data_IF_363367392739
#
_entry.id   IF_363367392739
#
_cell.length_a   1.000
_cell.length_b   1.000
_cell.length_c   1.000
_cell.angle_alpha   90.00
_cell.angle_beta   90.00
_cell.angle_gamma   90.00
#
_symmetry.space_group_name_H-M   'P 1'
#
loop_
_entity.id
_entity.type
_entity.pdbx_description
1 polymer ?
#
# COMPACT_ATOMS: atom_id res chain seq x y z
N UNK A 1 7.78 -18.12 25.84
CA UNK A 1 6.68 -18.03 27.30
C UNK A 1 6.26 -16.83 26.49
N UNK A 2 5.41 -17.01 25.63
CA UNK A 2 4.82 -15.54 25.19
C UNK A 2 3.84 -14.59 25.93
N UNK A 3 3.86 -13.75 26.71
CA UNK A 3 3.69 -13.19 27.70
C UNK A 3 2.25 -11.80 27.26
N UNK A 4 1.10 -12.71 26.49
CA UNK A 4 0.57 -11.30 26.22
C UNK A 4 -0.18 -10.51 27.39
N UNK A 5 0.29 -9.51 27.68
CA UNK A 5 -0.55 -8.93 28.59
C UNK A 5 -2.03 -8.34 28.00
N UNK A 6 -2.79 -8.49 28.70
CA UNK A 6 -4.56 -8.47 28.09
C UNK A 6 -5.05 -6.98 29.02
N UNK A 7 -4.66 -6.04 28.06
CA UNK A 7 -5.21 -4.87 28.33
C UNK A 7 -6.87 -4.66 28.55
N UNK A 8 -7.68 -4.38 29.51
CA UNK A 8 -9.11 -4.32 30.23
C UNK A 8 -9.16 -2.92 29.94
N UNK A 9 -9.65 -2.21 29.09
CA UNK A 9 -10.44 -0.89 29.29
C UNK A 9 -11.81 -1.19 29.74
N UNK A 10 -12.00 -1.59 30.93
CA UNK A 10 -13.45 -2.18 31.59
C UNK A 10 -14.06 -0.88 31.92
N UNK A 11 -13.27 0.42 31.88
CA UNK A 11 -13.82 1.21 32.61
C UNK A 11 -14.07 2.01 30.90
N UNK A 12 -15.31 3.21 30.63
CA UNK A 12 -15.70 3.76 29.93
C UNK A 12 -14.85 5.11 29.25
N UNK A 13 -14.72 5.62 30.78
CA UNK A 13 -13.52 6.72 31.20
C UNK A 13 -12.61 7.35 30.52
N UNK A 14 -11.88 6.70 30.67
CA UNK A 14 -10.82 6.40 29.49
C UNK A 14 -10.93 6.85 27.88
N UNK A 15 -11.90 6.31 27.49
CA UNK A 15 -11.90 5.98 26.04
C UNK A 15 -12.82 7.56 25.74
N UNK A 16 -13.57 8.00 26.93
CA UNK A 16 -14.48 9.17 26.88
C UNK A 16 -13.31 10.25 26.91
N UNK A 17 -12.71 10.26 28.15
CA UNK A 17 -11.57 11.21 28.44
C UNK A 17 -10.88 11.37 26.68
N UNK A 18 -10.19 10.41 26.08
CA UNK A 18 -9.12 10.59 24.88
C UNK A 18 -9.96 11.12 23.52
N UNK A 19 -11.06 10.82 23.79
CA UNK A 19 -12.34 11.19 22.65
C UNK A 19 -12.41 12.78 22.87
N UNK A 20 -12.66 13.23 23.87
CA UNK A 20 -13.37 14.95 24.34
C UNK A 20 -11.47 15.41 23.97
N UNK A 21 -10.61 14.68 24.78
CA UNK A 21 -9.39 15.36 24.59
C UNK A 21 -8.99 15.77 22.74
N UNK A 22 -8.78 14.54 22.00
CA UNK A 22 -9.06 14.51 20.91
C UNK A 22 -10.10 15.65 20.14
N UNK A 23 -11.42 15.65 20.34
CA UNK A 23 -12.11 16.74 19.68
C UNK A 23 -12.07 18.46 19.91
N UNK A 24 -11.69 18.51 21.53
CA UNK A 24 -11.41 19.87 22.10
C UNK A 24 -9.46 19.94 21.11
N UNK A 25 -8.90 19.23 21.07
CA UNK A 25 -7.80 19.86 20.16
C UNK A 25 -7.83 20.51 19.04
N UNK A 26 -8.68 19.60 18.22
CA UNK A 26 -9.41 19.56 17.13
C UNK A 26 -10.06 21.20 16.81
N UNK A 27 -11.02 21.47 17.83
CA UNK A 27 -11.12 22.74 17.63
C UNK A 27 -10.46 23.78 17.66
N UNK A 28 -9.83 23.82 18.93
CA UNK A 28 -8.94 24.82 19.57
C UNK A 28 -7.11 24.90 18.41
N UNK A 29 -6.61 23.96 17.45
CA UNK A 29 -5.58 23.90 16.31
C UNK A 29 -6.24 24.15 15.27
N UNK A 30 -7.57 24.08 15.16
CA UNK A 30 -8.62 24.14 13.41
C UNK A 30 -7.35 23.43 12.52
N UNK A 31 -7.35 22.31 13.04
CA UNK A 31 -6.40 20.98 12.60
C UNK A 31 -7.41 20.16 12.26
N UNK A 32 -7.55 19.05 11.47
CA UNK A 32 -8.49 17.88 11.30
C UNK A 32 -7.56 16.92 12.11
N UNK A 33 -6.41 17.04 12.18
CA UNK A 33 -5.13 15.60 12.93
C UNK A 33 -4.19 16.35 13.65
N UNK A 34 -4.80 17.22 15.18
CA UNK A 34 -3.79 17.53 15.70
C UNK A 34 -2.83 16.55 16.94
N UNK A 35 -1.98 16.63 16.91
CA UNK A 35 -1.18 15.48 18.22
C UNK A 35 -1.38 15.58 18.98
N UNK A 36 -1.89 14.33 19.29
CA UNK A 36 -2.84 14.12 20.72
C UNK A 36 -1.54 12.83 22.07
N UNK A 37 -1.09 13.38 22.84
CA UNK A 37 -1.07 12.42 23.75
C UNK A 37 -1.16 12.56 24.96
N UNK A 38 -1.53 11.40 25.60
CA UNK A 38 -1.50 11.57 27.13
C UNK A 38 -1.59 10.22 27.84
N UNK A 39 -1.17 10.47 29.46
CA UNK A 39 -1.05 9.04 30.31
C UNK A 39 -2.05 8.43 30.62
N UNK A 40 -1.85 7.15 30.87
CA UNK A 40 -2.73 6.20 31.27
C UNK A 40 -2.60 5.90 32.48
N UNK A 41 -3.49 5.95 33.66
CA UNK A 41 -3.35 5.51 34.69
C UNK A 41 -4.39 3.87 35.14
N UNK A 42 -3.78 3.44 35.55
CA UNK A 42 -4.37 2.12 36.41
C UNK A 42 -4.07 1.15 37.15
N UNK A 43 -4.24 0.07 37.73
CA UNK A 43 -3.69 -0.84 38.32
C UNK A 43 -3.37 -2.41 37.55
N UNK A 44 -2.15 -2.45 37.60
CA UNK A 44 -1.93 -4.22 37.47
C UNK A 44 -1.64 -5.04 38.18
N UNK A 45 -2.29 -6.07 37.81
CA UNK A 45 -2.61 -7.37 39.14
C UNK A 45 -1.70 -8.66 37.94
N UNK A 46 -0.73 -8.91 38.09
CA UNK A 46 0.61 -8.93 37.16
C UNK A 46 0.60 -9.56 36.18
N UNK A 47 -0.32 -9.99 35.12
CA UNK A 47 -0.54 -9.92 33.97
C UNK A 47 -2.13 -9.10 32.95
N UNK A 48 -2.96 -8.51 34.26
CA UNK A 48 -4.17 -8.23 33.74
C UNK A 48 -3.77 -6.71 33.93
N UNK A 49 -4.14 -5.79 32.91
CA UNK A 49 -3.75 -4.71 33.17
C UNK A 49 -5.12 -3.72 33.11
N UNK A 50 -5.91 -2.67 34.13
CA UNK A 50 -7.23 -2.77 33.94
C UNK A 50 -6.41 -0.92 34.15
N UNK A 51 -7.43 -0.47 32.78
CA UNK A 51 -7.12 0.95 32.74
C UNK A 51 -8.16 1.86 32.90
N UNK A 52 -8.02 2.42 34.03
CA UNK A 52 -9.21 3.35 35.12
C UNK A 52 -9.17 4.71 34.60
N UNK A 53 -8.10 5.24 34.77
CA UNK A 53 -8.13 6.88 33.99
C UNK A 53 -7.05 7.36 32.87
N UNK A 54 -7.13 8.81 32.77
CA UNK A 54 -6.00 9.33 31.65
C UNK A 54 -6.23 10.63 32.03
N UNK A 55 -5.01 11.25 31.52
CA UNK A 55 -4.86 12.61 31.42
C UNK A 55 -4.32 13.13 30.50
N UNK A 56 -4.04 13.74 29.96
CA UNK A 56 -3.60 14.77 28.39
C UNK A 56 -1.26 15.25 28.91
N UNK A 57 -0.91 15.02 28.37
CA UNK A 57 0.20 15.32 28.05
C UNK A 57 0.57 16.63 27.16
N UNK A 58 1.41 17.68 27.79
CA UNK A 58 1.92 18.13 26.92
C UNK A 58 3.78 17.88 26.18
N UNK A 59 3.68 18.53 25.25
CA UNK A 59 4.71 18.01 24.74
C UNK A 59 5.82 19.42 24.39
N UNK A 60 6.85 19.64 24.82
CA UNK A 60 7.43 20.82 24.69
C UNK A 60 7.47 21.03 23.18
N UNK A 61 8.45 22.81 22.86
CA UNK A 61 8.86 22.99 21.86
C UNK A 61 9.69 21.96 20.80
N UNK A 62 10.68 21.37 21.79
CA UNK A 62 11.14 20.26 20.92
C UNK A 62 10.79 18.82 20.66
N UNK A 63 9.40 18.81 21.03
CA UNK A 63 8.62 17.54 20.47
C UNK A 63 8.80 16.08 21.54
N UNK A 64 9.95 16.99 22.63
CA UNK A 64 9.62 15.90 23.76
C UNK A 64 8.29 16.23 24.81
N UNK A 65 8.45 14.97 25.93
CA UNK A 65 7.35 14.70 26.82
C UNK A 65 8.16 15.43 28.13
N UNK A 66 7.27 16.74 28.37
CA UNK A 66 7.53 17.11 29.62
C UNK A 66 7.34 16.36 30.91
N UNK A 67 8.71 15.99 31.36
CA UNK A 67 8.39 14.81 32.47
C UNK A 67 8.23 15.96 33.74
N UNK A 68 8.54 17.13 34.06
CA UNK A 68 8.44 17.68 35.39
C UNK A 68 6.68 18.10 35.09
N UNK A 69 5.95 18.22 34.29
CA UNK A 69 4.66 18.18 34.34
C UNK A 69 3.90 16.94 34.21
N UNK A 70 4.46 15.78 33.86
CA UNK A 70 3.85 14.38 33.86
C UNK A 70 4.12 13.92 35.17
N UNK A 71 5.32 14.11 36.27
CA UNK A 71 5.15 14.13 37.72
C UNK A 71 4.40 14.24 38.07
N UNK A 72 4.44 16.19 38.43
CA UNK A 72 3.56 16.93 38.91
C UNK A 72 2.54 16.39 38.97
N UNK A 73 1.43 16.17 37.78
CA UNK A 73 0.26 15.89 37.69
C UNK A 73 0.06 14.53 37.86
N UNK A 74 1.01 13.47 37.92
CA UNK A 74 1.49 12.06 38.26
C UNK A 74 1.19 11.96 40.34
N UNK A 75 1.60 13.08 40.74
CA UNK A 75 1.68 13.00 42.11
C UNK A 75 0.26 13.82 42.42
N UNK A 76 -0.33 14.66 41.83
CA UNK A 76 -1.72 14.72 41.78
C UNK A 76 -2.83 13.99 42.19
N UNK A 77 -2.97 13.41 41.02
CA UNK A 77 -3.60 12.05 40.94
C UNK A 77 -3.48 10.87 41.76
N UNK A 78 -2.08 10.68 42.24
CA UNK A 78 -1.96 9.65 43.74
C UNK A 78 -2.52 9.98 44.93
N UNK A 79 -2.69 12.17 44.79
CA UNK A 79 -3.09 12.07 46.16
C UNK A 79 -5.22 11.69 45.92
N UNK A 80 -5.54 11.78 45.13
CA UNK A 80 -6.96 11.78 44.92
C UNK A 80 -6.99 9.84 44.79
N UNK A 81 -6.15 9.36 43.96
CA UNK A 81 -6.41 7.64 44.02
C UNK A 81 -4.66 7.24 44.48
N UNK A 82 -4.52 6.98 45.22
CA UNK A 82 -3.37 6.35 45.60
C UNK A 82 -2.48 4.70 45.35
N UNK A 83 -3.96 4.05 44.75
CA UNK A 83 -3.62 2.88 44.28
C UNK A 83 -3.70 2.67 43.05
N UNK A 84 -3.53 3.83 41.68
CA UNK A 84 -3.32 3.92 40.57
C UNK A 84 -2.07 4.37 40.26
N UNK A 85 -1.42 3.64 39.09
CA UNK A 85 0.04 3.61 38.82
C UNK A 85 -0.43 4.25 37.30
N UNK A 86 1.11 4.55 37.21
CA UNK A 86 1.36 5.14 35.52
C UNK A 86 1.53 3.83 34.86
N UNK A 87 0.63 3.14 34.05
CA UNK A 87 0.71 2.34 33.13
C UNK A 87 1.19 2.51 31.87
N UNK A 88 1.27 3.57 31.14
CA UNK A 88 1.65 3.95 29.78
C UNK A 88 1.07 5.19 29.19
N UNK A 89 0.78 5.33 27.81
CA UNK A 89 0.28 6.56 27.30
C UNK A 89 -0.56 6.38 26.05
N UNK A 90 -1.24 7.26 25.53
CA UNK A 90 -2.61 6.84 24.12
C UNK A 90 -1.84 7.88 23.26
N UNK A 91 -1.93 7.74 21.90
CA UNK A 91 -1.72 8.65 20.64
C UNK A 91 -2.75 8.09 20.39
N UNK A 92 -3.52 9.61 19.37
CA UNK A 92 -4.69 8.97 18.08
C UNK A 92 -3.82 10.00 17.18
N UNK A 93 -3.74 9.01 16.00
CA UNK A 93 -2.71 8.72 15.00
C UNK A 93 -3.80 7.59 13.74
N UNK A 94 -3.90 7.93 12.78
CA UNK A 94 -4.58 6.83 11.49
C UNK A 94 -3.18 5.91 11.68
N UNK A 95 -2.00 6.96 11.18
CA UNK A 95 -0.48 5.82 11.16
C UNK A 95 0.43 6.66 12.06
N UNK A 96 1.27 5.63 12.33
CA UNK A 96 2.98 5.80 12.90
C UNK A 96 3.84 7.26 12.08
N UNK A 97 3.18 7.91 12.88
CA UNK A 97 4.35 9.60 12.15
C UNK A 97 5.87 9.15 12.84
N UNK A 98 6.93 10.15 12.77
CA UNK A 98 8.00 10.41 13.02
C UNK A 98 8.37 10.59 14.47
N UNK A 99 7.31 11.50 14.62
CA UNK A 99 6.81 11.91 16.13
C UNK A 99 7.04 10.79 17.05
N UNK A 100 5.61 9.40 16.72
CA UNK A 100 6.07 8.34 17.63
C UNK A 100 7.14 7.86 17.54
N UNK A 101 7.71 7.48 16.85
CA UNK A 101 9.60 7.40 16.99
C UNK A 101 9.96 7.75 17.97
N UNK A 102 10.07 9.04 17.89
CA UNK A 102 10.46 9.90 18.56
C UNK A 102 10.44 9.68 20.05
N UNK A 103 8.93 9.41 20.66
CA UNK A 103 8.43 9.30 21.93
C UNK A 103 9.12 7.82 21.86
N UNK A 104 8.69 6.80 21.58
CA UNK A 104 9.99 5.75 21.81
C UNK A 104 11.55 5.71 21.99
N UNK A 105 11.91 6.56 21.06
CA UNK A 105 13.32 7.05 21.90
C UNK A 105 13.63 7.77 23.12
N UNK A 106 12.71 8.48 23.03
CA UNK A 106 12.52 9.30 24.53
C UNK A 106 12.61 8.20 25.54
N UNK A 107 11.64 7.48 25.74
CA UNK A 107 11.41 6.27 26.57
C UNK A 107 12.09 5.31 26.70
N UNK A 108 13.31 5.23 25.73
CA UNK A 108 14.52 4.31 25.81
C UNK A 108 15.70 4.87 26.21
N UNK A 109 15.89 5.84 26.15
CA UNK A 109 16.71 6.68 26.75
C UNK A 109 16.42 7.49 28.12
N UNK A 110 15.08 7.93 28.70
CA UNK A 110 14.92 7.59 29.95
C UNK A 110 14.63 5.81 30.82
N UNK A 111 14.49 5.22 29.86
CA UNK A 111 14.77 3.59 30.61
C UNK A 111 16.65 3.71 30.81
N UNK A 112 17.27 3.69 30.46
CA UNK A 112 18.78 4.16 30.31
C UNK A 112 19.45 4.67 31.47
N UNK A 113 18.50 6.28 31.48
CA UNK A 113 18.89 7.15 32.57
C UNK A 113 18.55 6.43 34.15
N UNK A 114 17.36 5.72 34.08
CA UNK A 114 17.11 5.26 35.37
C UNK A 114 15.82 6.04 35.63
N UNK A 115 15.35 6.58 34.87
CA UNK A 115 14.04 7.81 35.24
C UNK A 115 13.01 6.77 35.16
N UNK A 116 12.82 5.85 34.00
CA UNK A 116 11.40 5.39 34.03
C UNK A 116 11.59 3.98 34.43
N UNK A 117 10.34 2.74 34.60
CA UNK A 117 10.35 1.61 34.65
C UNK A 117 10.77 0.64 33.38
N UNK A 118 11.78 -0.21 33.70
CA UNK A 118 12.01 -0.70 33.35
C UNK A 118 11.19 -2.60 32.33
N UNK A 119 10.10 -2.02 31.80
CA UNK A 119 9.30 -3.41 30.88
C UNK A 119 9.78 -3.38 29.97
N UNK A 120 10.64 -5.04 30.13
CA UNK A 120 11.50 -5.95 29.58
C UNK A 120 10.03 -6.28 28.15
N UNK A 121 8.98 -6.29 28.39
CA UNK A 121 8.29 -6.99 27.28
C UNK A 121 8.28 -5.84 26.38
N UNK A 122 8.13 -4.64 26.66
CA UNK A 122 8.26 -3.44 25.39
C UNK A 122 9.78 -3.19 24.97
N UNK A 123 10.81 -3.48 25.59
CA UNK A 123 11.94 -3.39 25.59
C UNK A 123 12.16 -4.12 24.19
N UNK A 124 12.08 -5.59 24.52
CA UNK A 124 12.16 -6.75 23.51
C UNK A 124 11.61 -6.39 22.24
N UNK A 125 9.83 -5.93 22.59
CA UNK A 125 9.07 -5.91 21.21
C UNK A 125 9.68 -4.53 20.33
N UNK A 126 10.72 -3.23 20.91
CA UNK A 126 11.13 -2.59 20.09
C UNK A 126 12.61 -2.83 19.51
N UNK A 127 12.94 -3.91 19.88
CA UNK A 127 14.34 -4.68 19.53
C UNK A 127 13.93 -5.46 18.40
N UNK A 128 12.70 -6.27 18.36
CA UNK A 128 12.33 -7.09 17.58
C UNK A 128 12.00 -6.27 16.70
N UNK A 129 11.15 -5.41 16.29
CA UNK A 129 10.37 -4.10 14.93
C UNK A 129 11.94 -3.73 14.95
N UNK A 130 12.50 -3.62 15.17
CA UNK A 130 14.28 -2.56 14.88
C UNK A 130 15.45 -3.90 14.19
N UNK A 131 15.19 -5.02 14.71
CA UNK A 131 15.48 -6.34 13.96
C UNK A 131 15.18 -6.46 12.50
N UNK A 132 13.61 -6.09 12.98
CA UNK A 132 12.67 -6.50 11.53
C UNK A 132 12.46 -5.48 9.92
N UNK A 133 13.42 -4.44 10.74
CA UNK A 133 13.44 -2.91 9.98
C UNK A 133 14.34 -3.70 8.97
N UNK A 134 14.33 -3.50 7.44
CA UNK A 134 14.65 -3.91 6.18
C UNK A 134 16.16 -2.75 6.62
N UNK A 135 17.29 -3.65 7.17
CA UNK A 135 18.61 -2.88 7.10
C UNK A 135 19.45 -2.93 5.70
N UNK A 136 18.83 -2.39 4.72
CA UNK A 136 19.29 -2.48 3.25
C UNK A 136 20.51 -1.52 3.26
N UNK A 137 21.76 -1.71 4.20
CA UNK A 137 22.93 -0.88 4.46
C UNK A 137 23.91 -1.86 3.77
N UNK A 138 23.34 -2.99 3.86
CA UNK A 138 24.71 -3.79 3.19
C UNK A 138 25.59 -3.10 1.44
N UNK A 139 26.25 -3.08 1.21
CA UNK A 139 26.63 -2.39 0.11
C UNK A 139 26.51 -3.86 -0.87
N UNK A 140 26.58 -4.81 -0.56
CA UNK A 140 26.98 -5.93 -1.51
C UNK A 140 25.27 -6.43 -1.84
N UNK A 141 24.50 -6.02 -1.13
CA UNK A 141 23.01 -6.43 -1.33
C UNK A 141 22.54 -5.51 -2.44
N UNK A 142 23.04 -3.69 -1.69
CA UNK A 142 22.83 -3.04 -2.94
C UNK A 142 22.71 -3.31 -4.19
N UNK A 143 24.39 -3.61 -4.36
CA UNK A 143 24.93 -4.16 -5.95
C UNK A 143 23.98 -5.35 -6.75
N UNK A 144 24.18 -6.15 -5.32
CA UNK A 144 23.35 -7.62 -5.93
C UNK A 144 21.24 -6.87 -6.82
N UNK A 145 20.83 -6.22 -5.86
CA UNK A 145 19.65 -5.63 -6.01
C UNK A 145 19.69 -4.67 -7.23
N UNK A 146 20.64 -3.71 -7.59
CA UNK A 146 20.78 -2.68 -8.64
C UNK A 146 21.14 -3.84 -9.96
N UNK A 147 21.77 -5.14 -9.49
CA UNK A 147 22.17 -6.04 -10.88
C UNK A 147 20.80 -6.47 -11.43
N UNK A 148 19.82 -6.98 -10.49
CA UNK A 148 18.72 -7.88 -10.49
C UNK A 148 17.64 -7.23 -10.81
N UNK A 149 17.39 -5.53 -10.88
CA UNK A 149 16.29 -4.14 -10.96
C UNK A 149 17.16 -4.43 -12.56
N UNK A 150 17.74 -4.24 -12.96
CA UNK A 150 18.63 -4.09 -14.26
C UNK A 150 18.46 -5.43 -15.16
N UNK A 151 18.67 -6.51 -14.83
CA UNK A 151 18.21 -7.99 -15.69
C UNK A 151 17.21 -7.84 -15.69
N UNK A 152 15.77 -7.52 -14.78
CA UNK A 152 13.99 -7.90 -15.00
C UNK A 152 14.02 -6.71 -15.60
N UNK A 153 14.54 -5.56 -15.98
CA UNK A 153 14.17 -4.44 -16.57
C UNK A 153 14.52 -4.88 -17.95
N UNK A 154 15.90 -5.62 -18.55
CA UNK A 154 16.34 -6.27 -19.49
C UNK A 154 14.90 -6.74 -20.34
N UNK A 155 15.16 -7.60 -19.16
CA UNK A 155 13.79 -9.02 -20.39
C UNK A 155 12.57 -9.02 -20.21
N UNK A 156 12.02 -7.54 -19.00
CA UNK A 156 10.81 -7.24 -19.59
C UNK A 156 10.57 -6.20 -21.09
N UNK A 157 11.87 -5.35 -21.18
CA UNK A 157 12.15 -4.68 -22.08
C UNK A 157 12.23 -5.13 -23.45
N UNK A 158 12.91 -6.65 -23.41
CA UNK A 158 12.58 -7.26 -24.64
C UNK A 158 11.49 -8.43 -24.94
N UNK A 159 11.24 -8.98 -23.65
CA UNK A 159 9.61 -9.19 -24.08
C UNK A 159 8.73 -8.62 -24.38
N UNK A 160 8.44 -6.83 -24.59
CA UNK A 160 7.65 -6.24 -25.06
C UNK A 160 8.26 -6.23 -26.74
N UNK A 161 8.99 -5.76 -26.49
CA UNK A 161 9.95 -5.78 -28.18
C UNK A 161 9.71 -6.86 -28.58
N UNK A 162 9.76 -8.30 -28.47
CA UNK A 162 9.35 -9.28 -28.80
C UNK A 162 7.63 -9.45 -29.03
N UNK A 163 6.89 -8.75 -28.35
CA UNK A 163 5.21 -8.84 -28.15
C UNK A 163 5.31 -7.68 -29.83
N UNK A 164 5.91 -6.85 -29.68
CA UNK A 164 5.54 -5.63 -30.40
C UNK A 164 5.88 -6.01 -31.92
N UNK A 165 6.95 -6.35 -32.02
CA UNK A 165 7.77 -7.49 -33.27
C UNK A 165 6.33 -8.76 -34.03
N UNK A 166 6.29 -9.63 -33.04
CA UNK A 166 4.89 -10.14 -33.22
C UNK A 166 4.24 -9.51 -33.48
N UNK A 167 3.47 -8.73 -33.02
CA UNK A 167 2.24 -7.91 -33.29
C UNK A 167 2.55 -7.34 -35.10
N UNK A 168 3.42 -7.04 -34.95
CA UNK A 168 4.24 -6.16 -36.43
C UNK A 168 4.05 -7.34 -37.89
N UNK A 169 4.43 -8.44 -36.99
CA UNK A 169 4.27 -9.72 -37.89
C UNK A 169 2.89 -10.25 -38.41
N UNK A 170 2.09 -10.05 -37.05
CA UNK A 170 0.68 -10.11 -37.59
C UNK A 170 -0.28 -9.54 -38.79
N UNK A 171 0.40 -8.06 -38.60
CA UNK A 171 -0.59 -7.11 -39.16
C UNK A 171 0.44 -7.04 -40.65
N UNK A 172 1.68 -7.56 -40.68
CA UNK A 172 2.06 -7.59 -42.36
C UNK A 172 1.13 -8.20 -43.15
N UNK A 173 1.34 -10.16 -42.23
CA UNK A 173 0.98 -10.78 -42.77
C UNK A 173 -0.81 -10.35 -43.16
N UNK A 174 -1.47 -9.80 -42.88
CA UNK A 174 -3.21 -9.23 -42.30
C UNK A 174 -3.19 -8.66 -43.79
N UNK A 175 -2.37 -7.38 -44.02
CA UNK A 175 -1.84 -6.31 -45.14
C UNK A 175 -1.78 -6.92 -46.20
N UNK A 176 -0.39 -8.04 -46.57
CA UNK A 176 -0.37 -8.77 -47.69
C UNK A 176 -1.47 -9.52 -48.36
N UNK A 177 -2.22 -10.45 -47.22
CA UNK A 177 -3.50 -10.62 -48.15
C UNK A 177 -4.52 -10.25 -48.45
N UNK A 178 -4.57 -8.72 -47.82
CA UNK A 178 -6.09 -7.74 -47.77
C UNK A 178 -5.65 -7.16 -49.24
N UNK A 179 -4.28 -7.02 -49.36
CA UNK A 179 -3.96 -5.90 -50.38
C UNK A 179 -4.23 -6.95 -51.51
N UNK A 180 -3.54 -8.11 -51.60
CA UNK A 180 -3.39 -9.23 -52.77
C UNK A 180 -5.34 -9.37 -53.04
N UNK A 181 -6.14 -9.27 -51.79
CA UNK A 181 -7.52 -9.62 -52.51
C UNK A 181 -8.06 -8.18 -52.91
N UNK A 182 -7.81 -7.17 -52.78
CA UNK A 182 -7.70 -6.33 -53.27
C UNK A 182 -7.57 -5.41 -54.89
N UNK A 183 -6.81 -6.41 -55.43
CA UNK A 183 -6.02 -6.49 -56.75
C UNK A 183 -6.62 -7.07 -57.61
N UNK A 184 -7.78 -8.80 -56.73
CA UNK A 184 -8.46 -9.40 -57.73
C UNK A 184 -9.79 -8.98 -57.99
N UNK A 185 -10.39 -7.68 -57.15
CA UNK A 185 -11.37 -7.24 -57.15
C UNK A 185 -11.42 -5.97 -58.31
N UNK A 186 -10.75 -5.74 -59.03
CA UNK A 186 -9.79 -4.14 -59.54
C UNK A 186 -9.54 -4.80 -61.04
N UNK A 187 -9.49 -6.00 -61.33
CA UNK A 187 -9.52 -6.20 -62.76
C UNK A 187 -10.53 -5.95 -63.59
N UNK A 188 -10.80 -5.18 -64.42
CA UNK A 188 -11.56 -4.52 -65.81
C UNK A 188 -11.72 -5.75 -66.59
N UNK A 189 -12.77 -6.11 -66.26
CA UNK A 189 -13.82 -6.91 -67.82
C UNK A 189 -13.65 -5.96 -68.89
N UNK A 190 -12.54 -6.23 -69.73
CA UNK A 190 -12.76 -5.70 -71.10
C UNK A 190 -11.82 -6.19 -72.14
N UNK A 191 -12.59 -7.69 -72.99
CA UNK A 191 -11.96 -8.13 -74.18
C UNK A 191 -13.12 -7.36 -75.06
N UNK A 192 -13.32 -7.03 -76.12
CA UNK A 192 -14.44 -6.57 -76.91
C UNK A 192 -14.31 -7.23 -78.36
N UNK A 193 -15.93 -7.89 -78.81
CA UNK A 193 -15.73 -7.72 -80.17
C UNK A 193 -14.82 -7.80 -81.05
N UNK A 194 -14.68 -8.75 -81.84
CA UNK A 194 -14.55 -8.77 -83.42
C UNK A 194 -15.72 -10.02 -84.08
N UNK A 195 -15.31 -9.17 -85.44
CA UNK A 195 -16.63 -10.17 -86.12
C UNK A 195 -15.73 -10.19 -88.02
N UNK A 196 -16.77 -11.29 -88.56
CA UNK A 196 -16.57 -11.49 -89.73
C UNK A 196 -15.93 -12.50 -90.15
N UNK A 197 -16.08 -13.50 -91.05
CA UNK A 197 -16.83 -13.69 -92.42
C UNK A 197 -16.79 -15.35 -92.77
N UNK A 198 -17.80 -15.40 -93.75
CA UNK A 198 -18.16 -16.76 -94.23
C UNK A 198 -17.48 -17.02 -95.42
N UNK A 199 -17.01 -18.07 -96.15
CA UNK A 199 -18.34 -18.60 -97.02
C UNK A 199 -18.22 -20.62 -96.86
N UNK A 200 -19.73 -21.18 -96.62
CA UNK A 200 -20.70 -21.10 -97.61
C UNK A 200 -20.12 -22.79 -98.13
N UNK A 201 -21.30 -23.48 -97.92
CA UNK A 201 -21.16 -24.99 -98.87
C UNK A 201 -22.13 -25.68 -98.28
N UNK A 202 -23.53 -25.68 -99.09
CA UNK A 202 -24.72 -26.44 -98.59
C UNK A 202 -24.80 -27.73 -99.73
N UNK A 203 -25.48 -28.95 -99.71
CA UNK A 203 -26.71 -29.60 -98.75
C UNK A 203 -26.49 -30.77 -98.73
N UNK A 204 -27.55 -31.29 -97.56
CA UNK A 204 -28.20 -32.78 -97.89
C UNK A 204 -29.16 -32.76 -96.42
N UNK A 205 -30.58 -32.96 -96.28
CA UNK A 205 -31.47 -33.83 -96.86
C UNK A 205 -31.60 -35.04 -95.48
N UNK A 206 -32.33 -34.90 -94.68
CA UNK A 206 -33.34 -34.95 -94.50
C UNK A 206 -34.05 -35.69 -93.11
N UNK A 207 -34.93 -35.21 -92.24
CA UNK A 207 -36.23 -35.31 -92.04
C UNK A 207 -37.00 -36.33 -91.14
N UNK A 208 -37.86 -35.94 -90.37
CA UNK A 208 -38.95 -36.48 -89.62
C UNK A 208 -38.91 -36.62 -87.94
N UNK A 209 -39.18 -36.72 -87.18
CA UNK A 209 -40.23 -36.12 -86.65
C UNK A 209 -41.45 -36.89 -85.39
N UNK A 210 -41.61 -36.58 -84.34
CA UNK A 210 -42.66 -35.61 -84.22
C UNK A 210 -43.40 -35.63 -82.84
N UNK A 211 -43.80 -34.50 -82.25
CA UNK A 211 -44.95 -34.47 -81.41
C UNK A 211 -45.56 -35.60 -80.37
N UNK A 212 -45.51 -35.50 -78.89
CA UNK A 212 -46.55 -34.00 -78.99
C UNK A 212 -45.62 -33.88 -77.00
#
# INVERSE_FOLDING_TARGET
MFRVCRYHCRHPLPILNISEHLTRLRLQTKSSLPFVLGALLGTQNGREVDIVNSFELTVTEDEQVDHDFLNSRKDQYKQVFPSLEFIGWYTVASAPTARHIALHEQYVKDVVAGAAQKDHATLRSLSALIASLPASENKHFRGEFDTEYEDVQLTAYLSTLTKSASILNDLVDKHVVMSSSNREERAPSMASRRRGTQPRGLPGFSGHGGWD
#
